data_IF_132619398173
#
_entry.id   IF_132619398173
#
_cell.length_a   1.000
_cell.length_b   1.000
_cell.length_c   1.000
_cell.angle_alpha   90.00
_cell.angle_beta   90.00
_cell.angle_gamma   90.00
#
_symmetry.space_group_name_H-M   'P 1'
#
loop_
_entity.id
_entity.type
_entity.pdbx_description
1 polymer ?
#
# COMPACT_ATOMS: atom_id res chain seq x y z
N UNK A 1 -26.57 0.48 9.39
CA UNK A 1 -26.03 -0.84 9.38
C UNK A 1 -24.50 -0.54 8.31
N UNK A 2 -23.40 -0.62 8.62
CA UNK A 2 -22.16 -0.61 7.83
C UNK A 2 -22.83 -1.76 6.63
N UNK A 3 -22.94 -1.25 5.87
CA UNK A 3 -22.71 -2.60 4.79
C UNK A 3 -21.51 -3.10 4.50
N UNK A 4 -20.65 -4.03 4.52
CA UNK A 4 -18.87 -4.13 5.01
C UNK A 4 -18.95 -4.21 3.10
N UNK A 5 -18.38 -3.44 2.91
CA UNK A 5 -17.56 -3.72 1.20
C UNK A 5 -16.73 -5.18 1.11
N UNK A 6 -16.87 -5.99 0.52
CA UNK A 6 -15.67 -7.44 0.70
C UNK A 6 -14.73 -6.63 -0.36
N UNK A 7 -13.32 -7.14 0.35
CA UNK A 7 -12.61 -6.56 0.25
C UNK A 7 -11.87 -7.61 -0.95
N UNK A 8 -10.82 -6.83 -2.44
CA UNK A 8 -10.72 -8.23 -3.38
C UNK A 8 -9.21 -8.44 -3.28
N UNK A 9 -9.41 -9.52 -3.28
CA UNK A 9 -7.81 -10.26 -3.30
C UNK A 9 -7.02 -10.11 -4.11
N UNK A 10 -5.81 -9.54 -4.53
CA UNK A 10 -5.11 -9.28 -5.22
C UNK A 10 -3.44 -10.11 -4.87
N UNK A 11 -3.72 -10.88 -5.93
CA UNK A 11 -2.23 -12.13 -5.79
C UNK A 11 -2.27 -12.62 -7.27
N UNK A 12 -2.79 -11.97 -8.28
CA UNK A 12 -2.27 -11.83 -10.00
C UNK A 12 -1.41 -10.43 -10.22
N UNK A 13 -0.67 -10.77 -11.05
CA UNK A 13 -0.03 -9.28 -11.93
C UNK A 13 -1.29 -8.39 -12.25
N UNK A 14 -2.34 -8.66 -13.52
CA UNK A 14 -3.49 -8.17 -13.86
C UNK A 14 -4.26 -7.85 -12.98
N UNK A 15 -4.54 -8.36 -11.09
CA UNK A 15 -5.08 -7.44 -10.65
C UNK A 15 -4.48 -6.68 -9.83
N UNK A 16 -2.95 -6.76 -10.25
CA UNK A 16 -2.39 -5.31 -9.74
C UNK A 16 -2.11 -4.12 -10.51
N UNK A 17 -2.30 -4.49 -11.26
CA UNK A 17 -2.26 -3.76 -12.62
C UNK A 17 -4.12 -2.88 -12.56
N UNK A 18 -4.88 -3.51 -12.38
CA UNK A 18 -6.30 -2.94 -12.02
C UNK A 18 -6.05 -2.07 -10.74
N UNK A 19 -5.79 -2.69 -9.78
CA UNK A 19 -5.60 -1.98 -8.75
C UNK A 19 -4.47 -0.63 -8.71
N UNK A 20 -3.84 -0.38 -9.56
CA UNK A 20 -2.81 0.66 -10.03
C UNK A 20 -3.67 1.45 -11.06
N UNK A 21 -4.60 1.18 -12.12
CA UNK A 21 -5.78 2.46 -12.58
C UNK A 21 -6.51 2.57 -11.58
N UNK A 22 -7.00 1.95 -10.94
CA UNK A 22 -7.89 2.61 -9.87
C UNK A 22 -7.30 3.35 -8.95
N UNK A 23 -5.89 3.46 -8.56
CA UNK A 23 -5.45 4.18 -7.75
C UNK A 23 -4.86 5.79 -8.68
N UNK A 24 -4.31 5.70 -9.91
CA UNK A 24 -4.41 6.42 -10.63
C UNK A 24 -5.52 7.52 -11.02
N UNK A 25 -6.59 7.04 -10.91
CA UNK A 25 -8.39 7.77 -11.15
C UNK A 25 -8.51 8.75 -10.14
N UNK A 26 -7.87 8.02 -8.82
CA UNK A 26 -8.53 8.49 -7.70
C UNK A 26 -7.49 9.54 -7.32
N UNK A 27 -6.57 9.45 -8.09
CA UNK A 27 -5.45 10.44 -7.19
C UNK A 27 -5.13 10.77 -5.70
N UNK A 28 -5.52 8.72 -5.25
CA UNK A 28 -5.35 8.75 -3.66
C UNK A 28 -4.98 7.48 -3.55
N UNK A 29 -4.66 6.87 -2.16
CA UNK A 29 -5.38 5.69 -1.57
C UNK A 29 -4.55 5.21 -0.43
N UNK A 30 -5.50 4.87 0.87
CA UNK A 30 -4.68 4.29 1.88
C UNK A 30 -4.20 3.05 2.09
N UNK A 31 -3.02 3.22 2.73
CA UNK A 31 -2.21 1.94 2.84
C UNK A 31 -2.09 1.51 4.58
N UNK A 32 -1.45 0.27 4.10
CA UNK A 32 -1.51 -0.60 5.46
C UNK A 32 -0.76 -1.66 5.37
N UNK A 33 0.10 -2.08 6.02
CA UNK A 33 1.42 -3.00 5.53
C UNK A 33 1.47 -3.90 6.87
N UNK A 34 1.55 -5.42 6.71
CA UNK A 34 1.60 -6.40 7.56
C UNK A 34 3.17 -6.95 7.18
N UNK A 35 4.03 -6.57 8.10
CA UNK A 35 5.28 -7.49 7.83
C UNK A 35 5.46 -8.22 9.15
N UNK A 36 6.81 -9.62 8.92
CA UNK A 36 7.39 -10.37 10.08
C UNK A 36 8.48 -9.74 10.64
N UNK A 37 8.85 -8.87 11.27
CA UNK A 37 9.90 -8.26 11.59
C UNK A 37 11.24 -9.76 12.30
N UNK A 38 10.35 -10.69 12.97
CA UNK A 38 11.23 -11.56 13.73
C UNK A 38 12.31 -12.16 12.71
N UNK A 39 13.38 -12.58 12.85
CA UNK A 39 14.22 -13.59 12.54
C UNK A 39 15.23 -13.12 11.04
N UNK A 40 14.39 -11.85 10.40
CA UNK A 40 15.62 -11.80 9.41
C UNK A 40 15.94 -10.38 9.51
N UNK A 41 17.16 -10.25 8.60
CA UNK A 41 17.34 -8.96 8.54
C UNK A 41 16.84 -7.88 8.00
N UNK A 42 16.42 -7.92 7.31
CA UNK A 42 15.01 -7.45 6.81
C UNK A 42 13.70 -7.71 6.71
N UNK A 43 12.75 -6.89 7.00
CA UNK A 43 11.33 -7.65 7.27
C UNK A 43 10.56 -8.18 5.82
N UNK A 44 9.97 -9.11 6.37
CA UNK A 44 9.15 -9.54 5.07
C UNK A 44 7.83 -9.26 4.85
N UNK A 45 7.48 -8.35 3.86
CA UNK A 45 6.40 -8.28 3.41
C UNK A 45 5.56 -9.44 3.66
N UNK A 46 4.07 -9.19 4.25
CA UNK A 46 3.63 -10.68 4.50
C UNK A 46 1.64 -9.54 3.57
N UNK A 47 1.69 -8.80 3.93
CA UNK A 47 0.16 -8.27 3.29
C UNK A 47 0.37 -6.88 3.08
N UNK A 48 -0.12 -6.69 2.05
CA UNK A 48 -1.14 -4.69 1.73
C UNK A 48 -2.17 -4.70 1.96
N UNK A 49 -2.71 -3.73 2.77
CA UNK A 49 -4.45 -3.46 2.88
C UNK A 49 -3.99 -2.03 1.93
N UNK A 50 -5.17 -1.83 1.27
CA UNK A 50 -5.18 -0.58 0.35
C UNK A 50 -7.07 -0.62 0.13
N UNK A 51 -7.50 1.18 0.44
CA UNK A 51 -8.52 1.21 -0.06
C UNK A 51 -8.46 2.49 -0.99
N UNK A 52 -9.43 2.60 -2.25
CA UNK A 52 -9.07 3.66 -2.92
C UNK A 52 -10.89 3.88 -3.65
N UNK A 53 -10.95 4.83 -3.13
CA UNK A 53 -12.38 5.19 -3.24
C UNK A 53 -13.65 4.56 -2.78
N UNK A 54 -12.97 3.57 -1.94
CA UNK A 54 -14.27 2.98 -0.81
C UNK A 54 -13.77 1.71 -1.44
N UNK A 55 -13.53 1.08 -2.12
CA UNK A 55 -13.07 0.33 -2.49
C UNK A 55 -11.79 -0.56 -1.75
N UNK A 56 -12.07 -1.81 -0.65
CA UNK A 56 -10.92 -2.52 -0.46
C UNK A 56 -10.66 -3.52 -1.35
N UNK A 57 -9.08 -3.45 -1.23
CA UNK A 57 -8.26 -4.38 -1.71
C UNK A 57 -7.01 -4.96 -0.69
N UNK A 58 -6.78 -6.58 -1.02
CA UNK A 58 -5.72 -7.25 0.04
C UNK A 58 -4.37 -7.31 -0.99
N UNK A 59 -3.49 -6.89 -1.04
CA UNK A 59 -2.28 -7.97 -1.82
C UNK A 59 -1.73 -8.65 -1.22
N UNK A 60 -1.55 -9.46 -2.08
CA UNK A 60 -0.66 -10.59 -1.29
C UNK A 60 0.94 -10.70 -1.85
N UNK A 61 1.78 -9.93 -1.52
CA UNK A 61 3.13 -9.90 -1.75
C UNK A 61 3.98 -11.21 -1.92
N UNK A 62 3.67 -12.05 -1.35
CA UNK A 62 4.04 -13.56 -1.21
C UNK A 62 3.65 -14.79 -3.05
N UNK A 63 2.32 -14.28 -3.63
CA UNK A 63 2.34 -14.64 -4.68
C UNK A 63 2.84 -13.67 -5.53
N UNK A 64 2.92 -12.50 -5.75
CA UNK A 64 3.29 -11.52 -6.47
C UNK A 64 4.82 -11.46 -6.78
N UNK A 65 5.02 -11.76 -8.41
CA UNK A 65 6.64 -11.54 -8.04
C UNK A 65 7.56 -10.16 -8.57
N UNK A 66 6.64 -9.17 -8.93
CA UNK A 66 7.27 -8.11 -8.28
C UNK A 66 5.87 -6.78 -8.19
N UNK A 67 6.16 -5.87 -7.47
CA UNK A 67 4.86 -5.06 -6.47
C UNK A 67 5.38 -3.78 -6.96
N UNK A 68 6.93 -4.09 -8.01
CA UNK A 68 7.18 -2.09 -8.47
C UNK A 68 5.85 -1.57 -8.58
N UNK A 69 4.93 -2.00 -9.86
CA UNK A 69 3.83 -1.09 -10.42
C UNK A 69 3.11 -0.26 -9.28
N UNK A 70 3.05 -1.04 -7.61
CA UNK A 70 1.94 -0.16 -7.03
C UNK A 70 3.12 0.88 -6.11
N UNK A 71 4.31 0.26 -6.04
CA UNK A 71 5.47 1.28 -5.52
C UNK A 71 5.88 2.82 -6.16
N UNK A 72 5.67 2.68 -7.28
CA UNK A 72 5.95 3.49 -8.24
C UNK A 72 4.45 4.23 -7.83
N UNK A 73 3.28 4.15 -8.05
CA UNK A 73 1.97 5.17 -7.20
C UNK A 73 2.22 5.82 -6.08
N UNK A 74 2.95 4.85 -4.74
CA UNK A 74 2.79 5.69 -4.28
C UNK A 74 4.30 6.80 -4.00
N UNK A 75 5.02 6.41 -4.66
CA UNK A 75 6.21 7.51 -4.65
C UNK A 75 5.83 8.70 -5.63
N UNK A 76 5.04 8.14 -6.72
CA UNK A 76 4.32 9.71 -7.18
C UNK A 76 4.08 10.74 -6.63
N UNK A 77 4.33 12.01 -7.01
CA UNK A 77 3.83 13.20 -5.55
C UNK A 77 3.02 13.67 -6.04
N UNK A 78 1.99 13.17 -7.35
CA UNK A 78 0.31 13.62 -7.82
C UNK A 78 -0.23 12.51 -7.29
N UNK A 79 0.22 11.73 -6.57
CA UNK A 79 -1.16 10.67 -5.66
C UNK A 79 -0.81 10.85 -4.19
N UNK A 80 -1.73 10.67 -3.73
CA UNK A 80 -1.98 11.45 -1.87
C UNK A 80 -1.73 9.81 -1.32
N UNK A 81 -0.58 9.21 -0.76
CA UNK A 81 -0.52 8.20 0.25
C UNK A 81 -1.41 8.67 1.60
N UNK A 82 -2.49 8.06 2.29
CA UNK A 82 -2.90 8.18 3.27
C UNK A 82 -2.85 7.02 4.47
N UNK A 83 -1.53 6.52 5.53
CA UNK A 83 -1.66 6.03 6.45
C UNK A 83 -1.60 6.24 7.89
N UNK A 84 -1.18 5.66 8.56
CA UNK A 84 -1.37 5.62 10.12
C UNK A 84 -0.14 5.25 10.71
N UNK A 85 0.41 6.40 11.32
CA UNK A 85 1.72 6.12 12.34
C UNK A 85 3.06 5.53 11.38
N UNK A 86 2.96 5.81 10.04
CA UNK A 86 3.84 5.64 8.38
C UNK A 86 4.99 5.54 8.49
N UNK A 87 5.82 5.66 9.82
CA UNK A 87 7.15 5.41 9.70
C UNK A 87 7.76 4.35 9.57
N UNK A 88 7.24 3.70 9.94
CA UNK A 88 7.82 1.91 9.58
C UNK A 88 7.77 1.38 8.22
N UNK A 89 5.94 1.91 7.63
CA UNK A 89 5.78 1.54 6.62
C UNK A 89 6.64 2.03 5.36
N UNK A 90 7.00 3.77 5.62
CA UNK A 90 8.17 4.24 4.36
C UNK A 90 9.32 3.86 4.97
N UNK A 91 9.74 3.40 5.49
CA UNK A 91 11.04 2.82 5.86
C UNK A 91 10.90 1.29 5.11
N UNK A 92 10.05 0.50 5.23
CA UNK A 92 10.07 -0.62 4.59
C UNK A 92 9.92 -0.78 2.78
N UNK A 93 8.55 0.40 2.47
CA UNK A 93 8.68 0.51 1.09
C UNK A 93 9.97 0.99 0.58
N UNK A 94 10.80 1.52 1.19
CA UNK A 94 12.08 2.23 0.94
C UNK A 94 13.09 1.14 0.46
N UNK A 95 13.12 0.46 1.57
CA UNK A 95 13.74 -1.13 1.01
C UNK A 95 13.54 -1.94 0.40
N UNK A 96 12.28 -1.88 -0.15
CA UNK A 96 11.67 -2.87 -1.21
C UNK A 96 11.86 -2.54 -2.27
N UNK A 97 11.36 -1.08 -2.74
CA UNK A 97 11.42 -0.69 -3.92
C UNK A 97 12.69 0.65 -4.62
N UNK A 98 13.72 0.84 -3.37
CA UNK A 98 14.39 1.81 -3.75
C UNK A 98 14.22 3.42 -3.74
N UNK A 99 12.34 3.08 -3.96
CA UNK A 99 11.66 4.87 -3.87
C UNK A 99 11.49 5.11 -2.64
N UNK A 100 10.80 6.99 -2.63
CA UNK A 100 10.86 7.60 -1.34
C UNK A 100 9.73 8.31 -1.62
N UNK A 101 8.36 7.65 -0.70
CA UNK A 101 7.16 7.99 -1.03
C UNK A 101 6.88 9.77 -0.75
N UNK A 102 6.41 10.52 -1.61
CA UNK A 102 6.55 11.74 -1.51
C UNK A 102 5.38 12.77 -1.60
N UNK A 103 3.93 12.16 -1.30
CA UNK A 103 2.87 12.77 -0.83
C UNK A 103 2.32 11.83 0.11
N UNK A 104 2.48 12.28 1.36
CA UNK A 104 1.76 11.10 2.26
C UNK A 104 1.50 12.19 3.21
N UNK A 105 0.47 11.54 3.74
CA UNK A 105 -0.87 12.23 4.74
C UNK A 105 -0.90 10.83 5.82
N UNK A 106 -0.39 11.42 7.20
CA UNK A 106 -0.48 10.33 7.92
C UNK A 106 -1.22 10.80 9.40
N UNK A 107 -1.78 10.44 9.65
CA UNK A 107 -3.30 10.42 10.67
C UNK A 107 -2.97 10.25 11.92
N UNK A 108 -1.68 9.38 12.11
CA UNK A 108 -1.53 9.71 14.15
C UNK A 108 -0.90 11.41 14.05
N UNK A 109 -0.29 11.83 12.86
CA UNK A 109 0.45 12.57 12.75
C UNK A 109 -0.59 14.31 13.17
N UNK A 110 -1.54 14.00 12.43
CA UNK A 110 -3.05 14.99 12.00
C UNK A 110 -3.82 14.53 13.61
N UNK A 111 -3.77 13.66 13.97
CA UNK A 111 -4.55 13.72 15.14
C UNK A 111 -4.17 14.41 16.45
N UNK A 112 -2.59 14.66 16.52
CA UNK A 112 -1.93 15.15 17.80
C UNK A 112 -1.23 14.25 18.87
#
# INVERSE_FOLDING_TARGET
>A
MSQKTPARLINEKADLLDLCQDIDRAGRVSLDLEFIPERTYFPVLCLIQCCVEGKAYIVDPLELQDLMPLWERIANPEILTILHAASQDLDLVHNLSGLIPRNIFDTQIAAG
#
